data_IF_714512113508
#
_entry.id   IF_714512113508
#
_cell.length_a   1.000
_cell.length_b   1.000
_cell.length_c   1.000
_cell.angle_alpha   90.00
_cell.angle_beta   90.00
_cell.angle_gamma   90.00
#
_symmetry.space_group_name_H-M   'P 1'
#
loop_
_entity.id
_entity.type
_entity.pdbx_description
1 polymer ?
#
# COMPACT_ATOMS: atom_id res chain seq x y z
N UNK A 1 -3.26 -12.64 40.76
CA UNK A 1 -4.04 -12.91 39.08
C UNK A 1 -3.25 -12.20 38.16
N UNK A 2 -3.35 -13.93 37.21
CA UNK A 2 -1.96 -13.18 36.05
C UNK A 2 -2.53 -12.80 35.03
N UNK A 3 -2.14 -11.53 34.46
CA UNK A 3 -2.87 -10.50 33.70
C UNK A 3 -2.11 -11.56 32.56
N UNK A 4 -3.06 -12.42 31.38
CA UNK A 4 -3.40 -12.84 30.56
C UNK A 4 -2.89 -11.61 29.25
N UNK A 5 -1.74 -11.46 28.86
CA UNK A 5 -1.54 -10.15 27.52
C UNK A 5 -1.78 -11.15 26.53
N UNK A 6 -2.83 -10.82 25.96
CA UNK A 6 -3.46 -11.34 24.28
C UNK A 6 -2.18 -10.71 23.55
N UNK A 7 -1.31 -11.26 23.16
CA UNK A 7 -0.48 -11.12 21.95
C UNK A 7 -1.37 -11.41 20.55
N UNK A 8 -2.38 -9.74 20.49
CA UNK A 8 -2.74 -10.12 18.72
C UNK A 8 -1.92 -10.41 18.28
N UNK A 9 -1.11 -11.49 17.53
CA UNK A 9 -0.47 -12.00 16.40
C UNK A 9 -1.18 -11.66 15.33
N UNK A 10 -0.79 -10.49 14.45
CA UNK A 10 -1.56 -9.87 13.06
C UNK A 10 -0.99 -11.28 12.49
N UNK A 11 -1.90 -12.75 12.12
CA UNK A 11 -1.27 -13.62 11.60
C UNK A 11 -1.43 -12.50 9.81
N UNK A 12 -0.71 -12.43 9.38
CA UNK A 12 -0.08 -12.60 7.94
C UNK A 12 -0.11 -13.78 7.40
N UNK A 13 -1.00 -14.51 6.85
CA UNK A 13 -1.10 -15.64 6.56
C UNK A 13 -0.09 -16.29 6.06
N UNK A 14 1.69 -16.29 6.50
CA UNK A 14 2.10 -16.74 5.62
C UNK A 14 2.19 -17.62 5.42
N UNK A 15 0.69 -18.74 4.75
CA UNK A 15 1.31 -20.17 4.32
C UNK A 15 2.30 -19.97 3.06
N UNK A 16 3.32 -20.05 3.14
CA UNK A 16 4.31 -20.93 2.50
C UNK A 16 5.68 -20.32 2.64
N UNK A 17 6.07 -20.95 3.63
CA UNK A 17 7.34 -21.39 4.33
C UNK A 17 8.27 -21.94 2.63
N UNK A 18 8.18 -21.53 1.61
CA UNK A 18 8.72 -22.11 0.78
C UNK A 18 9.37 -21.11 -0.63
N UNK A 19 10.14 -20.25 -0.74
CA UNK A 19 10.73 -19.60 -1.86
C UNK A 19 10.10 -18.06 -2.16
N UNK A 20 9.86 -17.09 -1.56
CA UNK A 20 9.17 -15.89 -2.42
C UNK A 20 10.48 -15.66 -2.81
N UNK A 21 10.48 -16.04 -3.73
CA UNK A 21 11.79 -15.78 -5.05
C UNK A 21 10.88 -14.48 -5.63
N UNK A 22 9.82 -14.36 -5.54
CA UNK A 22 8.96 -13.17 -6.08
C UNK A 22 7.85 -12.61 -5.44
N UNK A 23 8.12 -11.13 -5.51
CA UNK A 23 6.83 -10.36 -4.92
C UNK A 23 5.75 -10.26 -4.91
N UNK A 24 5.48 -11.36 -6.29
CA UNK A 24 4.04 -12.26 -6.29
C UNK A 24 3.46 -12.82 -5.68
N UNK A 25 4.39 -13.79 -5.02
CA UNK A 25 3.98 -14.84 -3.93
C UNK A 25 3.68 -13.79 -2.74
N UNK A 26 3.98 -12.44 -2.54
CA UNK A 26 3.40 -11.51 -1.13
C UNK A 26 2.11 -11.09 -1.34
N UNK A 27 0.82 -11.00 -0.25
CA UNK A 27 -0.10 -10.82 -0.58
C UNK A 27 -0.70 -9.76 0.45
N UNK A 28 -1.48 -8.62 0.02
CA UNK A 28 -2.15 -7.51 0.73
C UNK A 28 -3.52 -8.02 0.75
N UNK A 29 -3.99 -8.79 2.11
CA UNK A 29 -5.58 -8.80 1.78
C UNK A 29 -5.84 -9.98 1.41
N UNK A 30 -5.20 -11.18 0.55
CA UNK A 30 -5.33 -11.79 -0.48
C UNK A 30 -5.45 -11.75 -1.41
N UNK A 31 -4.31 -10.66 -1.95
CA UNK A 31 -4.11 -9.92 -3.19
C UNK A 31 -2.83 -9.55 -3.73
N UNK A 32 -2.41 -9.94 -4.64
CA UNK A 32 -1.03 -9.63 -5.24
C UNK A 32 -0.71 -8.80 -6.34
N UNK A 33 0.31 -8.42 -6.39
CA UNK A 33 0.82 -7.73 -7.89
C UNK A 33 1.33 -8.72 -8.76
N UNK A 34 1.05 -8.12 -10.14
CA UNK A 34 0.38 -9.57 -10.84
C UNK A 34 -0.79 -10.05 -11.41
N UNK A 35 -1.28 -10.44 -10.36
CA UNK A 35 -2.58 -10.59 -10.57
C UNK A 35 -3.66 -9.93 -11.69
N UNK A 36 -4.58 -10.32 -12.49
CA UNK A 36 -5.88 -9.64 -12.73
C UNK A 36 -7.01 -9.15 -11.37
N UNK A 37 -7.09 -8.07 -11.57
CA UNK A 37 -7.87 -7.51 -10.81
C UNK A 37 -9.79 -8.31 -11.04
N UNK A 38 -9.34 -8.41 -12.48
CA UNK A 38 -10.48 -9.59 -12.15
C UNK A 38 -10.77 -10.81 -11.65
N UNK A 39 -9.86 -11.28 -11.36
CA UNK A 39 -10.33 -12.59 -9.65
C UNK A 39 -10.89 -11.94 -8.57
N UNK A 40 -10.82 -10.82 -8.23
CA UNK A 40 -11.60 -10.26 -7.27
C UNK A 40 -12.94 -9.37 -7.40
N UNK A 41 -13.30 -9.05 -8.38
CA UNK A 41 -14.03 -8.15 -9.28
C UNK A 41 -15.19 -8.25 -10.62
N UNK A 42 -15.94 -8.37 -11.02
CA UNK A 42 -16.46 -8.40 -12.08
C UNK A 42 -15.51 -7.05 -13.31
N UNK A 43 -15.76 -7.42 -14.69
CA UNK A 43 -15.51 -6.29 -15.20
C UNK A 43 -15.60 -4.59 -15.33
N UNK A 44 -17.37 -4.70 -14.99
CA UNK A 44 -18.39 -3.58 -15.00
C UNK A 44 -17.66 -3.35 -14.26
N UNK A 45 -17.58 -3.66 -12.98
CA UNK A 45 -17.60 -2.87 -11.53
C UNK A 45 -16.33 -2.31 -11.73
N UNK A 46 -15.40 -2.96 -12.14
CA UNK A 46 -13.87 -2.13 -12.89
C UNK A 46 -13.58 -1.13 -13.07
N UNK A 47 -14.68 -1.37 -14.95
CA UNK A 47 -15.13 -0.27 -15.86
C UNK A 47 -15.51 0.75 -15.26
N UNK A 48 -16.20 0.81 -14.38
CA UNK A 48 -17.29 1.90 -13.54
C UNK A 48 -16.63 2.96 -12.55
N UNK A 49 -15.65 1.76 -11.42
CA UNK A 49 -14.65 2.67 -10.78
C UNK A 49 -13.52 3.36 -11.65
N UNK A 50 -13.39 2.77 -12.47
CA UNK A 50 -12.44 3.78 -13.58
C UNK A 50 -12.87 5.23 -13.38
N UNK A 51 -14.21 5.49 -13.56
CA UNK A 51 -14.80 6.76 -13.36
C UNK A 51 -14.89 7.33 -12.26
N UNK A 52 -14.82 6.26 -11.25
CA UNK A 52 -15.41 7.11 -9.88
C UNK A 52 -14.47 8.27 -9.14
N UNK A 53 -15.01 8.37 -7.76
CA UNK A 53 -14.68 9.26 -7.31
C UNK A 53 -13.18 9.06 -6.20
N UNK A 54 -12.89 7.56 -6.38
CA UNK A 54 -11.79 7.27 -5.45
C UNK A 54 -10.77 7.02 -6.50
N UNK A 55 -10.66 6.96 -7.88
CA UNK A 55 -9.70 6.25 -8.61
C UNK A 55 -9.05 7.76 -8.91
N UNK A 56 -7.85 7.18 -9.23
CA UNK A 56 -6.62 8.64 -9.66
C UNK A 56 -6.41 7.96 -10.87
N UNK A 57 -7.02 9.11 -11.81
CA UNK A 57 -6.06 8.65 -13.67
C UNK A 57 -4.64 9.17 -13.74
N UNK A 58 -3.25 8.32 -14.01
CA UNK A 58 -2.60 8.77 -14.30
C UNK A 58 -2.21 9.53 -15.38
N UNK A 59 -1.11 10.05 -15.92
CA UNK A 59 -0.77 11.18 -17.07
C UNK A 59 -1.19 9.95 -18.60
N UNK A 60 -1.96 10.34 -19.57
CA UNK A 60 -2.01 9.45 -21.04
C UNK A 60 -2.63 8.69 -20.48
N UNK A 61 -3.70 8.38 -19.64
CA UNK A 61 -4.34 7.31 -19.10
C UNK A 61 -3.37 5.82 -19.13
N UNK A 62 -1.90 6.15 -18.61
CA UNK A 62 -1.41 4.99 -18.78
C UNK A 62 -1.38 3.87 -17.37
N UNK A 63 -1.84 4.41 -16.40
CA UNK A 63 -2.59 3.45 -15.38
C UNK A 63 -3.69 4.39 -14.38
N UNK A 64 -3.90 3.99 -13.72
CA UNK A 64 -5.11 4.46 -12.88
C UNK A 64 -4.95 3.71 -11.52
N UNK A 65 -4.79 4.50 -10.22
CA UNK A 65 -4.97 3.93 -8.73
C UNK A 65 -6.48 4.10 -8.79
N UNK A 66 -6.55 2.82 -8.46
CA UNK A 66 -8.15 2.41 -7.67
C UNK A 66 -8.15 1.70 -6.19
N UNK A 67 -9.12 2.62 -5.32
CA UNK A 67 -9.19 2.36 -4.07
C UNK A 67 -10.63 0.87 -3.67
N UNK A 68 -10.33 0.00 -3.28
CA UNK A 68 -11.11 -1.14 -2.59
C UNK A 68 -11.20 -0.58 -1.09
N UNK A 69 -12.76 -0.59 -1.02
CA UNK A 69 -12.89 -0.29 0.45
C UNK A 69 -13.54 -1.09 0.97
N UNK A 70 -13.72 -1.27 2.24
CA UNK A 70 -14.11 -1.70 3.78
C UNK A 70 -15.99 -1.41 3.70
N UNK A 71 -16.25 -0.51 3.33
CA UNK A 71 -17.71 -0.33 3.04
C UNK A 71 -18.28 0.07 2.08
N UNK A 72 -20.10 -0.10 1.74
CA UNK A 72 -20.56 0.16 0.47
C UNK A 72 -20.65 1.42 -0.33
N UNK A 73 -19.78 2.56 0.46
CA UNK A 73 -19.36 3.65 0.12
C UNK A 73 -18.37 3.16 -1.72
N UNK A 74 -17.72 2.23 -1.19
CA UNK A 74 -16.84 2.03 -2.54
C UNK A 74 -17.55 0.90 -3.61
N UNK A 75 -17.38 1.28 -5.01
CA UNK A 75 -17.80 0.36 -5.82
C UNK A 75 -17.07 -0.97 -5.79
N UNK A 76 -15.81 -0.92 -5.32
CA UNK A 76 -14.54 -2.31 -5.18
C UNK A 76 -15.21 -2.13 -4.01
N UNK A 77 -16.08 -3.12 -3.25
CA UNK A 77 -16.17 -3.27 -1.86
C UNK A 77 -15.42 -4.61 -1.50
N UNK A 78 -14.69 -5.32 -1.05
CA UNK A 78 -14.28 -6.42 -0.11
C UNK A 78 -13.99 -6.13 1.56
N UNK A 79 -14.15 -7.07 2.37
CA UNK A 79 -14.75 -7.15 3.67
C UNK A 79 -12.66 -7.59 4.09
N UNK A 80 -11.67 -6.65 5.04
CA UNK A 80 -10.73 -7.09 5.16
C UNK A 80 -10.70 -6.85 6.90
N UNK A 81 -9.81 -7.08 7.65
CA UNK A 81 -9.86 -7.29 9.01
C UNK A 81 -8.79 -6.23 9.54
N UNK A 82 -7.55 -6.23 8.55
CA UNK A 82 -6.21 -5.60 9.15
C UNK A 82 -6.25 -4.13 8.34
N UNK A 83 -7.22 -4.20 7.29
CA UNK A 83 -6.12 -2.44 6.60
C UNK A 83 -7.98 -1.83 6.33
N UNK A 84 -7.52 -0.35 6.50
CA UNK A 84 -9.09 0.63 6.46
C UNK A 84 -9.33 0.65 5.06
N UNK A 85 -8.23 0.12 3.98
CA UNK A 85 -8.73 0.30 2.24
C UNK A 85 -7.41 -0.08 1.87
N UNK A 86 -7.26 -0.93 0.96
CA UNK A 86 -6.66 -0.90 -0.29
C UNK A 86 -6.77 -0.10 -1.60
N UNK A 87 -5.38 0.38 -1.87
CA UNK A 87 -5.19 0.74 -3.18
C UNK A 87 -4.57 -0.23 -4.11
N UNK A 88 -4.90 -0.28 -5.39
CA UNK A 88 -4.62 -1.19 -6.52
C UNK A 88 -4.16 -0.31 -7.72
N UNK A 89 -2.90 -0.27 -8.48
CA UNK A 89 -2.64 0.25 -9.68
C UNK A 89 -3.10 -0.18 -10.86
N UNK A 90 -3.45 -0.25 -11.72
CA UNK A 90 -3.86 -1.10 -13.17
C UNK A 90 -3.36 -0.50 -14.13
N UNK A 91 -3.45 -0.40 -15.46
CA UNK A 91 -3.66 0.16 -16.85
C UNK A 91 -5.04 -0.05 -17.20
N UNK A 92 -5.39 1.08 -17.39
CA UNK A 92 -7.04 1.26 -18.12
C UNK A 92 -7.59 0.18 -18.81
N UNK A 93 -6.20 0.32 -20.13
CA UNK A 93 -6.29 -0.27 -21.16
C UNK A 93 -5.98 -1.99 -21.44
N UNK A 94 -5.38 -2.23 -20.60
CA UNK A 94 -5.20 -4.16 -19.85
C UNK A 94 -6.66 -4.78 -20.34
N UNK A 95 -6.82 -5.83 -20.44
CA UNK A 95 -8.02 -6.45 -21.06
C UNK A 95 -8.08 -7.64 -19.52
N UNK A 96 -6.67 -7.58 -18.90
CA UNK A 96 -6.64 -8.20 -18.01
C UNK A 96 -6.64 -7.43 -16.57
N UNK A 97 -6.83 -5.97 -16.46
CA UNK A 97 -6.54 -5.55 -15.25
C UNK A 97 -5.29 -5.90 -14.65
N UNK A 98 -3.97 -6.19 -14.85
CA UNK A 98 -3.07 -6.82 -14.19
C UNK A 98 -2.67 -5.63 -13.29
N UNK A 99 -2.23 -5.87 -11.83
CA UNK A 99 -2.00 -5.09 -10.65
C UNK A 99 -0.55 -4.77 -10.65
N UNK A 100 -0.13 -3.45 -10.83
CA UNK A 100 1.37 -3.21 -11.26
C UNK A 100 1.43 -2.45 -9.38
N UNK A 101 0.74 -2.32 -9.06
CA UNK A 101 0.92 -1.83 -7.48
C UNK A 101 -0.32 -2.16 -6.19
N UNK A 102 0.26 -2.74 -5.45
CA UNK A 102 -0.70 -3.06 -4.24
C UNK A 102 -0.50 -2.04 -2.95
N UNK A 103 -1.41 -1.35 -2.32
CA UNK A 103 -1.39 -1.14 -1.11
C UNK A 103 -2.30 -1.17 -0.11
N UNK A 104 -2.05 -1.63 1.28
CA UNK A 104 -2.83 -1.80 2.38
C UNK A 104 -2.78 -0.33 3.22
N UNK A 105 -3.91 0.34 3.81
CA UNK A 105 -3.87 1.60 4.35
C UNK A 105 -4.45 1.06 6.13
N UNK A 106 -3.86 1.74 6.93
CA UNK A 106 -4.05 1.05 8.48
C UNK A 106 -3.99 2.93 8.72
N UNK A 107 -5.37 3.15 9.34
CA UNK A 107 -5.34 4.58 10.79
C UNK A 107 -4.97 3.86 11.65
N UNK A 108 -4.24 5.18 12.67
CA UNK A 108 -3.42 4.89 13.85
C UNK A 108 -4.18 5.49 14.54
N UNK A 109 -5.15 6.12 14.77
CA UNK A 109 -6.21 6.50 16.12
C UNK A 109 -5.89 7.34 16.68
N UNK A 110 -6.06 8.80 16.61
CA UNK A 110 -5.61 9.63 17.69
C UNK A 110 -3.76 9.62 18.22
N UNK A 111 -2.77 8.75 17.83
CA UNK A 111 -1.56 8.65 18.08
C UNK A 111 -0.91 8.19 17.47
N UNK A 112 -0.12 8.64 16.49
CA UNK A 112 0.71 9.13 15.62
C UNK A 112 1.87 7.56 15.71
N UNK A 113 2.81 7.46 17.26
CA UNK A 113 3.15 6.82 17.88
C UNK A 113 2.88 4.80 17.58
N UNK A 114 1.68 4.90 17.46
CA UNK A 114 1.18 3.70 17.02
C UNK A 114 1.43 3.29 15.83
N UNK A 115 1.56 4.02 14.77
CA UNK A 115 1.84 4.15 13.51
C UNK A 115 3.63 3.69 13.26
N UNK A 116 3.81 4.44 13.95
CA UNK A 116 5.30 4.47 14.30
C UNK A 116 6.02 3.07 14.92
N UNK A 117 5.36 2.30 15.91
CA UNK A 117 5.67 0.92 16.64
C UNK A 117 5.34 -0.02 15.52
N UNK A 118 4.00 -0.19 14.95
CA UNK A 118 3.81 -1.11 13.97
C UNK A 118 4.40 -1.36 12.45
N UNK A 119 4.66 0.05 12.15
CA UNK A 119 6.07 0.48 11.13
C UNK A 119 7.31 -0.35 11.71
N UNK A 120 7.83 -0.44 13.13
CA UNK A 120 9.00 -0.63 13.22
C UNK A 120 8.50 -2.14 13.36
N UNK A 121 7.54 -2.58 13.78
CA UNK A 121 7.48 -4.45 13.70
C UNK A 121 7.97 -4.87 12.28
N UNK A 122 6.39 -4.40 11.34
CA UNK A 122 6.34 -4.83 9.97
C UNK A 122 7.79 -4.45 9.12
N UNK A 123 8.39 -3.64 9.58
CA UNK A 123 9.80 -3.47 8.81
C UNK A 123 10.82 -4.65 9.46
N UNK A 124 10.68 -4.68 10.58
CA UNK A 124 11.46 -6.40 11.16
C UNK A 124 11.11 -7.80 10.79
N UNK A 125 9.85 -7.64 10.69
CA UNK A 125 9.15 -8.68 10.02
C UNK A 125 9.93 -8.96 8.37
N UNK A 126 9.44 -8.06 7.22
CA UNK A 126 10.15 -7.81 6.27
C UNK A 126 11.54 -7.99 6.05
N UNK A 127 12.03 -7.51 6.96
CA UNK A 127 13.77 -7.53 6.67
C UNK A 127 13.87 -9.14 7.13
N UNK A 128 13.34 -9.46 8.05
CA UNK A 128 14.11 -11.05 8.15
C UNK A 128 13.18 -12.15 6.94
N UNK A 129 12.42 -11.43 6.62
CA UNK A 129 11.41 -12.28 5.51
C UNK A 129 12.59 -12.44 4.09
N UNK A 130 12.70 -10.92 3.82
CA UNK A 130 13.57 -10.86 3.18
C UNK A 130 14.83 -11.03 2.97
N UNK A 131 15.86 -11.05 4.20
CA UNK A 131 16.93 -11.57 4.46
C UNK A 131 18.37 -10.22 3.92
N UNK A 132 19.03 -11.35 2.39
CA UNK A 132 20.02 -10.96 2.03
C UNK A 132 19.69 -10.19 0.84
N UNK A 133 18.12 -10.76 0.43
CA UNK A 133 17.76 -10.50 -0.74
C UNK A 133 16.76 -8.61 -1.26
N UNK A 134 16.91 -8.22 -0.32
CA UNK A 134 16.77 -6.78 -0.39
C UNK A 134 17.63 -6.15 0.79
N UNK A 135 17.51 -4.84 0.61
CA UNK A 135 18.64 -3.99 1.60
C UNK A 135 16.84 -2.66 1.79
N UNK A 136 16.93 -2.86 3.12
CA UNK A 136 16.44 -1.68 3.98
C UNK A 136 17.21 -0.33 4.05
N UNK A 137 16.43 0.73 3.18
CA UNK A 137 16.98 2.58 3.43
C UNK A 137 15.57 3.07 4.25
N UNK A 138 15.97 3.34 5.59
CA UNK A 138 14.60 4.34 5.76
C UNK A 138 15.44 5.56 5.99
N UNK A 139 14.72 6.84 5.92
CA UNK A 139 14.27 7.95 5.74
C UNK A 139 12.79 8.86 6.48
N UNK A 140 13.22 10.16 6.70
CA UNK A 140 12.07 10.94 6.87
C UNK A 140 11.98 12.10 5.98
N UNK A 141 10.82 12.75 5.40
CA UNK A 141 10.90 13.92 4.87
C UNK A 141 9.49 14.69 5.01
N UNK A 142 9.39 16.08 4.34
CA UNK A 142 8.13 16.60 4.42
C UNK A 142 7.66 15.72 3.54
N UNK A 143 5.91 15.55 3.60
CA UNK A 143 5.22 14.90 2.75
C UNK A 143 4.82 15.48 1.52
N UNK A 144 5.04 15.17 0.38
CA UNK A 144 5.63 16.45 -0.93
C UNK A 144 4.18 17.18 -1.23
N UNK A 145 2.52 16.89 -0.32
CA UNK A 145 1.55 17.28 -0.81
C UNK A 145 0.85 18.53 -0.16
N UNK A 146 1.99 18.60 1.01
CA UNK A 146 1.69 19.49 2.31
C UNK A 146 2.97 20.23 1.85
N UNK A 147 2.86 21.62 1.30
CA UNK A 147 3.69 22.74 1.16
C UNK A 147 3.78 23.64 2.45
N UNK A 148 3.45 23.37 3.31
CA UNK A 148 3.95 23.93 4.61
C UNK A 148 5.23 23.43 5.40
N UNK A 149 5.22 22.06 4.47
CA UNK A 149 6.56 20.77 5.48
C UNK A 149 6.19 20.42 6.64
N UNK A 150 4.69 20.60 7.22
CA UNK A 150 4.32 20.03 8.40
C UNK A 150 3.59 19.17 8.67
N UNK A 151 3.71 17.83 7.49
CA UNK A 151 3.19 16.96 7.71
C UNK A 151 4.61 16.04 6.68
N UNK A 152 4.76 15.29 7.93
CA UNK A 152 5.65 13.84 7.65
C UNK A 152 5.59 12.58 7.35
N UNK A 153 6.60 12.38 6.60
CA UNK A 153 6.51 10.88 5.84
C UNK A 153 7.86 10.33 6.86
N UNK A 154 7.53 8.92 7.14
CA UNK A 154 8.30 8.59 7.92
C UNK A 154 8.94 6.60 6.92
N UNK A 155 9.62 6.68 6.06
CA UNK A 155 9.41 5.64 5.22
C UNK A 155 10.63 4.53 5.45
N UNK A 156 10.50 2.98 5.12
CA UNK A 156 11.90 2.36 4.71
C UNK A 156 11.14 1.87 3.25
N UNK A 157 11.82 1.83 2.56
CA UNK A 157 11.81 1.43 1.38
C UNK A 157 13.11 0.12 1.48
N UNK A 158 12.61 -1.45 0.21
CA UNK A 158 12.99 -2.29 0.55
C UNK A 158 14.23 -2.53 -0.78
N UNK A 159 14.80 -2.22 -1.03
CA UNK A 159 15.31 -2.43 -2.75
C UNK A 159 16.19 -3.65 -2.63
N UNK A 160 15.78 -4.63 -4.14
CA UNK A 160 15.88 -5.85 -4.51
C UNK A 160 16.91 -5.71 -5.29
N UNK A 161 18.30 -6.35 -4.98
CA UNK A 161 19.08 -6.82 -5.37
C UNK A 161 19.39 -7.40 -7.29
N UNK A 162 17.96 -8.46 -7.34
CA UNK A 162 17.90 -8.86 -8.85
C UNK A 162 16.52 -8.48 -9.05
N UNK A 163 16.14 -7.17 -9.18
CA UNK A 163 14.77 -6.75 -9.66
C UNK A 163 14.79 -5.05 -9.28
N UNK A 164 14.26 -4.50 -10.37
CA UNK A 164 13.53 -3.27 -9.93
C UNK A 164 12.56 -3.06 -9.40
N UNK A 165 11.70 -4.07 -8.59
CA UNK A 165 10.21 -4.07 -7.71
C UNK A 165 10.65 -3.46 -6.20
N UNK A 166 9.84 -2.79 -5.61
CA UNK A 166 10.18 -2.36 -3.90
C UNK A 166 8.87 -2.86 -3.42
N UNK A 167 9.23 -2.76 -2.00
CA UNK A 167 8.13 -2.62 -1.39
C UNK A 167 8.45 -1.38 -0.08
N UNK A 168 7.82 -0.65 0.58
CA UNK A 168 7.66 0.37 0.70
C UNK A 168 6.72 0.36 2.39
N UNK A 169 6.97 0.59 3.25
CA UNK A 169 6.35 0.72 4.35
C UNK A 169 6.68 2.56 5.11
N UNK A 170 5.72 3.10 4.96
CA UNK A 170 5.15 4.33 5.75
C UNK A 170 4.53 4.87 6.64
N UNK A 171 4.83 5.55 7.54
CA UNK A 171 3.88 6.03 8.20
C UNK A 171 4.02 7.44 7.84
N UNK A 172 2.59 8.29 7.71
CA UNK A 172 2.19 9.86 7.64
C UNK A 172 1.87 10.22 8.56
N UNK A 173 2.48 11.32 9.51
CA UNK A 173 1.53 12.42 9.79
C UNK A 173 1.35 13.51 9.17
N UNK A 174 0.05 13.45 9.48
CA UNK A 174 -0.88 14.69 8.75
C UNK A 174 -0.89 15.90 9.43
N UNK A 175 -0.37 17.31 8.88
CA UNK A 175 -0.52 18.13 10.19
C UNK A 175 -1.81 18.73 10.65
N UNK A 176 -1.83 18.90 11.45
CA UNK A 176 -3.12 19.26 11.76
C UNK A 176 -4.41 20.00 10.98
N UNK A 177 -3.55 20.88 10.32
CA UNK A 177 -4.46 22.18 9.07
C UNK A 177 -5.05 21.20 8.33
N UNK A 178 -4.24 19.89 7.66
CA UNK A 178 -4.70 19.38 6.54
C UNK A 178 -5.82 17.81 7.46
N UNK A 179 -5.51 17.68 8.15
CA UNK A 179 -6.55 16.59 9.07
C UNK A 179 -7.83 17.84 9.14
N UNK A 180 -7.69 18.92 9.50
CA UNK A 180 -8.78 19.51 9.79
C UNK A 180 -9.82 19.88 8.54
N UNK A 181 -9.01 20.38 7.31
CA UNK A 181 -9.72 20.86 5.99
C UNK A 181 -10.16 19.57 5.10
N UNK A 182 -9.19 18.46 5.44
CA UNK A 182 -9.47 17.44 4.26
C UNK A 182 -10.01 15.95 5.02
N UNK A 183 -9.68 15.90 6.21
CA UNK A 183 -10.78 14.89 7.39
C UNK A 183 -9.26 13.40 7.17
N UNK A 184 -8.06 13.74 6.58
CA UNK A 184 -7.03 13.29 6.48
C UNK A 184 -6.29 12.49 7.92
N UNK A 185 -6.58 11.32 8.32
CA UNK A 185 -5.92 10.79 9.28
C UNK A 185 -4.57 10.24 9.10
N UNK A 186 -3.74 10.32 10.39
CA UNK A 186 -2.71 9.41 10.64
C UNK A 186 -2.83 8.04 9.99
N UNK A 187 -1.70 8.21 9.30
CA UNK A 187 -1.97 6.26 8.53
C UNK A 187 -0.20 5.53 8.27
N UNK A 188 -0.58 4.49 8.42
CA UNK A 188 0.61 3.39 8.12
C UNK A 188 0.18 3.09 6.67
N UNK A 189 1.14 3.11 5.58
CA UNK A 189 0.83 2.40 4.41
C UNK A 189 1.91 1.00 4.24
N UNK A 190 1.43 -0.06 3.83
CA UNK A 190 2.65 -1.13 3.23
C UNK A 190 2.21 -1.07 1.43
N UNK A 191 3.02 -0.94 1.07
CA UNK A 191 3.21 -0.63 -0.79
C UNK A 191 3.97 -1.60 -1.22
N UNK A 192 3.45 -2.22 -2.24
CA UNK A 192 3.93 -3.47 -3.37
C UNK A 192 4.03 -2.27 -4.71
N UNK A 193 5.09 -2.76 -5.42
CA UNK A 193 5.41 -2.02 -6.50
C UNK A 193 5.66 -2.86 -7.76
N UNK A 194 5.57 -3.23 -9.03
CA UNK A 194 6.19 -3.74 -9.90
C UNK A 194 7.02 -2.57 -10.48
N UNK A 195 8.49 -3.41 -11.12
CA UNK A 195 9.19 -2.56 -12.03
C UNK A 195 8.59 -1.20 -12.61
N UNK A 196 7.94 -1.66 -13.82
CA UNK A 196 6.95 -1.14 -14.57
C UNK A 196 6.34 0.24 -13.98
N UNK A 197 5.34 0.14 -12.76
CA UNK A 197 5.31 1.36 -12.44
C UNK A 197 5.99 2.44 -11.84
N UNK A 198 7.24 1.66 -11.29
CA UNK A 198 8.14 2.58 -10.53
C UNK A 198 8.97 3.26 -11.74
N UNK A 199 8.96 2.64 -12.67
CA UNK A 199 9.75 3.47 -13.75
C UNK A 199 8.88 4.31 -14.50
N UNK A 200 7.71 4.12 -14.67
CA UNK A 200 6.91 5.08 -14.86
C UNK A 200 6.91 6.58 -14.33
N UNK A 201 6.73 6.45 -12.65
CA UNK A 201 6.79 7.13 -11.59
C UNK A 201 7.71 8.23 -11.58
N UNK A 202 9.18 7.46 -11.78
CA UNK A 202 10.18 8.58 -11.72
C UNK A 202 10.42 9.39 -12.95
N UNK A 203 9.68 8.66 -14.08
CA UNK A 203 10.75 8.97 -15.40
C UNK A 203 8.95 10.08 -16.15
N UNK A 204 7.87 9.66 -15.78
CA UNK A 204 7.02 9.89 -16.83
C UNK A 204 6.00 10.85 -15.89
N UNK A 205 4.89 10.39 -14.69
CA UNK A 205 4.17 10.68 -13.99
C UNK A 205 3.80 12.06 -13.69
N UNK A 206 5.14 12.85 -13.10
CA UNK A 206 4.82 14.21 -13.00
C UNK A 206 5.98 15.13 -14.04
N UNK A 207 6.47 14.50 -15.23
CA UNK A 207 7.23 15.44 -16.19
C UNK A 207 6.30 16.16 -17.17
#
# INVERSE_FOLDING_TARGET
MKRLFLIFILTLSFQALARADNLEDFEIAGISVGDSLLEHFSKEIILEELNGPFTYIYKDNKFADLAIGNSDNYLLNKKFDNYYDLGVVIKPNDKNFKIYKISGRIFCKDNFNICLSKKKEIVLELSNFFGNKATPDTFDSAHGYDNTGNSKSYATVFNFKTHEDLVRVVATNWSQKLTEEKQWGDNLKIEIFLKEFVTFMENEAYK
#
